data_IF_025251909106
#
_entry.id   IF_025251909106
#
_cell.length_a   1.000
_cell.length_b   1.000
_cell.length_c   1.000
_cell.angle_alpha   90.00
_cell.angle_beta   90.00
_cell.angle_gamma   90.00
#
_symmetry.space_group_name_H-M   'P 1'
#
loop_
_entity.id
_entity.type
_entity.pdbx_description
1 polymer ?
#
# COMPACT_ATOMS: atom_id res chain seq x y z
N UNK A 1 42.21 -13.46 -3.70
CA UNK A 1 41.14 -13.80 -3.17
C UNK A 1 40.96 -13.22 -1.63
N UNK A 2 40.07 -13.07 -1.22
CA UNK A 2 40.07 -12.31 0.27
C UNK A 2 39.01 -12.76 1.30
N UNK A 3 39.06 -13.94 1.59
CA UNK A 3 38.03 -14.16 2.61
C UNK A 3 38.01 -13.88 3.81
N UNK A 4 37.22 -12.46 3.76
CA UNK A 4 36.81 -11.48 4.99
C UNK A 4 35.58 -11.41 5.24
N UNK A 5 34.68 -12.35 5.37
CA UNK A 5 32.97 -12.10 5.14
C UNK A 5 32.43 -12.83 6.43
N UNK A 6 32.97 -13.61 7.58
CA UNK A 6 32.57 -13.70 8.73
C UNK A 6 32.57 -13.17 9.73
N UNK A 7 31.92 -12.42 10.43
CA UNK A 7 32.43 -12.06 11.95
C UNK A 7 31.98 -13.08 13.31
N UNK A 8 32.84 -13.88 13.38
CA UNK A 8 32.40 -15.45 14.13
C UNK A 8 32.26 -14.86 15.58
N UNK A 9 32.70 -13.64 15.80
CA UNK A 9 32.05 -13.38 17.18
C UNK A 9 30.92 -13.01 17.56
N UNK A 10 30.16 -12.97 16.81
CA UNK A 10 28.46 -12.76 16.66
C UNK A 10 28.01 -14.32 17.21
N UNK A 11 28.68 -15.35 16.76
CA UNK A 11 28.01 -16.83 17.32
C UNK A 11 28.26 -17.08 18.55
N UNK A 12 29.58 -16.07 19.11
CA UNK A 12 29.58 -16.64 20.33
C UNK A 12 28.54 -15.62 21.68
N UNK A 13 28.12 -14.92 21.17
CA UNK A 13 27.09 -14.17 21.73
C UNK A 13 25.84 -15.51 22.21
N UNK A 14 25.65 -15.31 23.77
CA UNK A 14 23.88 -15.85 23.69
C UNK A 14 23.20 -15.67 23.08
N UNK A 15 22.11 -17.30 22.79
CA UNK A 15 21.30 -16.83 22.13
C UNK A 15 20.26 -15.77 22.38
N UNK A 16 19.94 -15.40 23.38
CA UNK A 16 19.20 -14.86 23.62
C UNK A 16 19.76 -12.99 23.54
N UNK A 17 20.93 -12.77 23.32
CA UNK A 17 21.42 -11.49 22.57
C UNK A 17 21.20 -11.42 21.22
N UNK A 18 21.77 -12.71 20.61
CA UNK A 18 21.52 -12.73 19.33
C UNK A 18 19.99 -12.49 18.51
N UNK A 19 19.05 -12.83 19.24
CA UNK A 19 17.57 -12.55 19.19
C UNK A 19 17.68 -11.45 19.52
N UNK A 20 17.53 -10.39 20.61
CA UNK A 20 17.68 -9.00 20.75
C UNK A 20 17.69 -8.35 19.66
N UNK A 21 19.40 -8.98 19.05
CA UNK A 21 20.03 -7.95 17.68
C UNK A 21 19.27 -8.31 16.72
N UNK A 22 18.21 -8.99 16.40
CA UNK A 22 17.38 -9.48 15.17
C UNK A 22 16.31 -8.75 15.68
N UNK A 23 15.50 -8.89 16.63
CA UNK A 23 14.54 -7.97 17.10
C UNK A 23 14.41 -6.25 16.84
N UNK A 24 16.17 -5.94 17.53
CA UNK A 24 15.82 -4.52 16.65
C UNK A 24 16.82 -4.39 15.73
N UNK A 25 17.14 -5.40 14.53
CA UNK A 25 17.25 -5.10 13.45
C UNK A 25 15.83 -5.25 12.57
N UNK A 26 14.99 -5.46 12.69
CA UNK A 26 13.73 -5.78 12.30
C UNK A 26 13.02 -4.31 11.71
N UNK A 27 12.36 -4.18 10.41
CA UNK A 27 12.05 -3.05 9.98
C UNK A 27 10.98 -2.50 11.21
N UNK A 28 10.73 -1.22 11.39
CA UNK A 28 9.51 -0.56 12.09
C UNK A 28 8.33 -0.69 11.38
N UNK A 29 7.89 -0.21 11.84
CA UNK A 29 6.08 0.96 10.66
C UNK A 29 6.73 0.91 9.61
N UNK A 30 6.24 0.74 8.67
CA UNK A 30 6.50 1.08 6.92
C UNK A 30 5.45 0.77 6.36
N UNK A 31 5.45 2.03 5.28
CA UNK A 31 4.52 2.12 4.29
C UNK A 31 5.32 1.34 2.93
N UNK A 32 4.64 0.43 2.46
CA UNK A 32 4.87 -0.77 1.86
C UNK A 32 3.69 -0.33 0.50
N UNK A 33 4.76 0.36 -0.76
CA UNK A 33 3.87 0.63 -2.01
C UNK A 33 4.00 -0.83 -2.59
N UNK A 34 2.37 -1.40 -3.12
CA UNK A 34 2.42 -2.53 -3.86
C UNK A 34 2.29 -2.32 -5.64
N UNK A 35 2.79 -3.39 -6.17
CA UNK A 35 3.09 -2.73 -7.39
C UNK A 35 2.80 -4.58 -8.23
N UNK A 36 2.15 -4.62 -9.39
CA UNK A 36 1.92 -6.07 -10.20
C UNK A 36 2.95 -5.81 -11.45
N UNK A 37 4.01 -6.44 -11.33
CA UNK A 37 5.06 -6.37 -12.45
C UNK A 37 4.78 -7.49 -14.06
N UNK A 38 4.31 -6.77 -14.72
CA UNK A 38 3.16 -7.88 -15.59
C UNK A 38 4.27 -8.43 -16.54
N UNK A 39 5.78 -8.08 -16.46
CA UNK A 39 6.68 -8.93 -16.92
C UNK A 39 7.04 -10.10 -16.33
N UNK A 40 7.10 -10.24 -15.10
CA UNK A 40 7.61 -11.42 -14.04
C UNK A 40 6.09 -11.86 -13.51
N UNK A 41 4.60 -11.11 -13.58
CA UNK A 41 4.03 -11.92 -13.57
C UNK A 41 3.34 -12.05 -11.99
N UNK A 42 4.35 -11.42 -11.09
CA UNK A 42 4.29 -11.54 -9.63
C UNK A 42 4.28 -9.63 -8.76
N UNK A 43 3.34 -9.75 -7.64
CA UNK A 43 3.68 -8.65 -6.91
C UNK A 43 5.02 -8.10 -6.54
N UNK A 44 5.50 -7.02 -6.58
CA UNK A 44 6.64 -6.68 -6.16
C UNK A 44 6.68 -5.07 -5.45
N UNK A 45 7.53 -4.95 -4.88
CA UNK A 45 7.94 -3.16 -4.13
C UNK A 45 8.74 -2.57 -4.54
N UNK A 46 8.81 -1.35 -4.35
CA UNK A 46 10.31 -0.36 -4.28
C UNK A 46 11.02 -0.51 -3.18
N UNK A 47 10.62 -1.02 -2.10
CA UNK A 47 10.59 -1.05 -0.62
C UNK A 47 12.19 -2.45 -0.78
N UNK A 48 13.52 -1.72 -0.14
CA UNK A 48 14.26 -2.25 -0.19
C UNK A 48 14.34 -3.87 0.91
N UNK A 49 14.83 -5.08 -0.17
CA UNK A 49 14.36 -5.86 1.20
C UNK A 49 14.90 -6.28 2.15
N UNK A 50 14.52 -6.85 3.01
CA UNK A 50 14.66 -6.98 4.27
C UNK A 50 16.32 -7.22 4.54
N UNK A 51 16.93 -6.77 5.24
CA UNK A 51 18.48 -7.04 5.49
C UNK A 51 18.72 -8.43 5.98
N UNK A 52 17.28 -8.71 7.60
CA UNK A 52 17.17 -10.03 8.13
C UNK A 52 16.99 -10.84 7.49
N UNK A 53 16.93 -10.80 5.89
CA UNK A 53 16.40 -12.20 5.03
C UNK A 53 17.84 -12.66 4.35
N UNK A 54 18.73 -12.45 4.16
CA UNK A 54 20.08 -11.81 4.21
C UNK A 54 20.98 -12.22 4.87
N UNK A 55 20.78 -12.22 6.34
CA UNK A 55 22.09 -12.21 7.19
C UNK A 55 22.33 -13.59 7.19
N UNK A 56 21.53 -14.53 8.18
CA UNK A 56 21.96 -15.76 8.03
C UNK A 56 20.43 -16.25 8.48
N UNK A 57 20.62 -17.77 8.73
CA UNK A 57 19.46 -18.48 8.80
C UNK A 57 18.82 -18.23 9.75
N UNK A 58 19.55 -18.19 11.27
CA UNK A 58 18.74 -17.64 12.53
C UNK A 58 17.91 -16.03 12.14
N UNK A 59 18.56 -15.06 11.56
CA UNK A 59 17.98 -13.95 11.50
C UNK A 59 17.00 -14.05 10.47
N UNK A 60 16.42 -14.93 9.60
CA UNK A 60 15.65 -14.86 8.37
C UNK A 60 14.28 -15.91 8.96
N UNK A 61 14.70 -17.31 10.24
CA UNK A 61 13.82 -17.62 10.90
C UNK A 61 13.37 -16.60 11.84
N UNK A 62 14.03 -15.66 12.48
CA UNK A 62 13.11 -14.50 13.61
C UNK A 62 12.46 -13.79 12.69
N UNK A 63 12.39 -13.27 11.16
CA UNK A 63 12.03 -12.50 10.17
C UNK A 63 10.52 -13.05 9.76
N UNK A 64 10.54 -13.93 9.17
CA UNK A 64 9.69 -14.99 8.86
C UNK A 64 8.86 -15.52 9.83
N UNK A 65 9.12 -15.71 11.39
CA UNK A 65 8.20 -15.48 12.65
C UNK A 65 6.97 -14.48 12.72
N UNK A 66 7.23 -13.22 12.30
CA UNK A 66 6.83 -11.95 12.50
C UNK A 66 5.85 -11.69 11.11
N UNK A 67 7.09 -11.41 9.67
CA UNK A 67 6.14 -10.92 8.18
C UNK A 67 6.03 -12.04 7.66
N UNK A 68 4.52 -12.11 7.12
CA UNK A 68 3.87 -12.80 6.09
C UNK A 68 4.52 -12.43 4.62
N UNK A 69 4.78 -13.59 3.48
CA UNK A 69 4.80 -13.02 2.35
C UNK A 69 3.29 -13.27 1.72
N UNK A 70 3.05 -10.91 1.05
CA UNK A 70 1.78 -10.67 0.66
C UNK A 70 1.28 -11.40 -0.24
N UNK A 71 -0.12 -11.66 -0.23
CA UNK A 71 -0.82 -12.87 -0.91
C UNK A 71 -2.51 -12.33 -1.45
N UNK A 72 -1.96 -11.11 -2.29
CA UNK A 72 -2.88 -10.66 -2.85
C UNK A 72 -4.02 -11.16 -4.08
N UNK A 73 -3.46 -11.95 -4.61
CA UNK A 73 -4.48 -13.23 -5.52
C UNK A 73 -4.23 -13.94 -5.32
N UNK A 74 -4.83 -15.04 -5.34
CA UNK A 74 -4.30 -16.41 -5.54
C UNK A 74 -3.76 -17.40 -6.72
N UNK A 75 -3.75 -16.32 -7.88
CA UNK A 75 -2.88 -16.83 -9.13
C UNK A 75 -1.90 -15.94 -9.36
N UNK A 76 -1.19 -14.74 -8.69
CA UNK A 76 0.22 -14.09 -8.55
C UNK A 76 0.61 -14.35 -7.24
N UNK A 77 1.81 -14.58 -7.33
CA UNK A 77 3.36 -14.69 -6.62
C UNK A 77 3.18 -13.15 -5.74
N UNK A 78 4.02 -13.07 -4.99
CA UNK A 78 4.90 -11.76 -4.30
C UNK A 78 5.91 -12.02 -3.62
N UNK A 79 6.83 -11.46 -3.65
CA UNK A 79 8.27 -11.15 -3.46
C UNK A 79 8.25 -10.11 -1.99
N UNK A 80 7.10 -9.56 -2.07
CA UNK A 80 6.74 -8.76 -0.74
C UNK A 80 6.35 -9.34 0.80
N UNK A 81 7.26 -9.02 1.56
CA UNK A 81 7.15 -9.01 2.61
C UNK A 81 6.08 -8.05 3.97
N UNK A 82 4.94 -8.48 4.74
CA UNK A 82 4.49 -7.55 5.33
C UNK A 82 4.25 -7.72 7.00
N UNK A 83 4.62 -7.22 7.79
CA UNK A 83 3.65 -7.42 9.40
C UNK A 83 2.33 -6.46 9.22
N UNK A 84 1.32 -6.90 9.08
CA UNK A 84 -0.38 -6.23 8.67
C UNK A 84 -0.30 -6.19 10.35
N UNK A 85 0.06 -6.02 11.54
CA UNK A 85 -0.40 -5.66 12.74
C UNK A 85 0.36 -4.43 12.52
N UNK A 86 1.55 -3.71 11.59
CA UNK A 86 2.23 -2.96 12.17
C UNK A 86 2.70 -1.96 10.70
N UNK A 87 2.84 -2.87 9.54
CA UNK A 87 2.83 -1.81 8.20
C UNK A 87 1.43 -1.87 7.52
N UNK A 88 1.74 -0.47 6.55
CA UNK A 88 0.94 -0.25 5.88
C UNK A 88 0.77 -0.15 4.47
N UNK A 89 0.31 -0.78 3.97
CA UNK A 89 -0.18 -1.10 2.56
C UNK A 89 -0.64 -0.23 1.80
N UNK A 90 0.05 0.42 0.92
CA UNK A 90 -0.06 1.30 -0.24
C UNK A 90 -0.58 0.82 -1.69
N UNK A 91 -1.76 1.99 -2.06
CA UNK A 91 -1.60 1.23 -3.32
C UNK A 91 -0.94 2.71 -3.73
N UNK A 92 -0.31 3.21 -4.72
CA UNK A 92 0.50 4.13 -5.35
C UNK A 92 0.18 4.03 -6.97
N UNK A 93 -0.70 3.35 -7.58
CA UNK A 93 -0.51 3.26 -9.02
C UNK A 93 -1.32 1.97 -9.68
N UNK A 94 -1.76 2.54 -10.85
CA UNK A 94 -3.01 1.92 -11.41
C UNK A 94 -2.24 0.41 -11.64
N UNK A 95 -0.74 0.11 -11.42
CA UNK A 95 -0.09 -0.79 -11.71
C UNK A 95 -0.43 -2.20 -10.38
N UNK A 96 -1.05 -1.19 -9.05
CA UNK A 96 -1.58 -2.43 -8.01
C UNK A 96 -2.68 -3.64 -8.19
N UNK A 97 -2.84 -3.57 -9.39
CA UNK A 97 -4.16 -4.74 -9.99
C UNK A 97 -3.92 -5.38 -11.14
N UNK A 98 -3.76 -6.19 -11.11
CA UNK A 98 -3.46 -6.95 -12.40
C UNK A 98 -4.27 -6.97 -13.73
N UNK A 99 -6.00 -7.19 -12.70
CA UNK A 99 -7.19 -6.98 -13.86
C UNK A 99 -7.90 -5.75 -13.96
N UNK A 100 -7.12 -4.94 -13.29
CA UNK A 100 -7.61 -3.57 -12.90
C UNK A 100 -8.56 -3.33 -11.84
N UNK A 101 -9.09 -4.35 -11.33
CA UNK A 101 -10.24 -4.36 -10.36
C UNK A 101 -9.36 -4.39 -9.06
N UNK A 102 -9.01 -3.13 -8.17
CA UNK A 102 -8.75 -3.64 -6.81
C UNK A 102 -9.53 -4.23 -5.89
N UNK A 103 -11.05 -3.86 -6.19
CA UNK A 103 -11.85 -4.40 -5.03
C UNK A 103 -11.72 -5.38 -5.76
N UNK A 104 -12.10 -6.37 -6.64
CA UNK A 104 -12.26 -7.78 -6.71
C UNK A 104 -10.85 -8.39 -6.41
N UNK A 105 -9.96 -7.97 -6.87
CA UNK A 105 -8.42 -8.86 -6.41
C UNK A 105 -8.70 -9.03 -4.66
N UNK A 106 -8.61 -7.42 -3.66
CA UNK A 106 -9.06 -7.65 -2.59
C UNK A 106 -10.11 -8.41 -2.21
N UNK A 107 -11.08 -8.69 -2.83
CA UNK A 107 -12.27 -10.20 -2.07
C UNK A 107 -11.33 -10.86 -2.43
N UNK A 108 -10.92 -11.57 -3.43
CA UNK A 108 -10.30 -12.85 -3.55
C UNK A 108 -9.24 -13.42 -2.56
N UNK A 109 -8.82 -12.19 -2.42
CA UNK A 109 -7.30 -12.28 -1.40
C UNK A 109 -7.41 -13.20 0.26
N UNK A 110 -6.70 -13.58 0.26
CA UNK A 110 -7.12 -14.60 1.33
C UNK A 110 -6.10 -14.35 2.94
N UNK A 111 -5.82 -12.92 2.36
CA UNK A 111 -5.18 -12.25 3.45
C UNK A 111 -5.77 -10.32 3.19
N UNK A 112 -6.67 -10.33 2.68
CA UNK A 112 -7.41 -9.08 2.45
C UNK A 112 -8.19 -8.65 4.21
N UNK A 113 -8.75 -9.58 5.02
CA UNK A 113 -9.06 -9.48 6.30
C UNK A 113 -7.49 -9.13 7.08
N UNK A 114 -6.88 -9.60 7.31
CA UNK A 114 -5.16 -9.07 7.69
C UNK A 114 -5.25 -7.73 7.77
N UNK A 115 -5.49 -6.97 7.09
CA UNK A 115 -5.20 -5.76 6.45
C UNK A 115 -5.77 -4.42 7.35
N UNK A 116 -4.70 -4.24 8.14
CA UNK A 116 -5.41 -3.41 9.42
C UNK A 116 -4.90 -1.74 9.18
N UNK A 117 -4.03 -1.50 8.03
CA UNK A 117 -3.69 -0.13 7.82
C UNK A 117 -3.35 -0.04 5.89
N UNK A 118 -4.35 0.59 5.64
CA UNK A 118 -4.29 1.00 3.75
C UNK A 118 -4.01 2.30 3.66
N UNK A 119 -3.39 2.43 3.07
CA UNK A 119 -3.31 3.94 2.28
C UNK A 119 -3.40 4.31 0.44
N UNK A 120 -4.07 4.95 -0.05
CA UNK A 120 -4.71 4.73 -1.37
C UNK A 120 -3.80 5.99 -1.65
N UNK A 121 -3.42 6.29 -3.23
CA UNK A 121 -2.72 7.59 -4.00
C UNK A 121 -4.09 8.54 -4.42
N UNK A 122 -4.46 9.42 -3.89
CA UNK A 122 -5.32 10.33 -4.12
C UNK A 122 -6.03 10.19 -5.61
N UNK A 123 -4.56 10.52 -6.64
CA UNK A 123 -5.65 10.36 -7.61
C UNK A 123 -5.58 8.85 -8.56
N UNK A 124 -5.22 7.68 -7.93
CA UNK A 124 -5.58 6.38 -8.10
C UNK A 124 -7.29 6.38 -7.44
N UNK A 125 -7.46 7.13 -6.21
CA UNK A 125 -8.70 6.38 -5.78
C UNK A 125 -9.40 7.00 -6.98
N UNK A 126 -9.72 8.70 -7.23
CA UNK A 126 -10.52 9.32 -8.08
C UNK A 126 -10.56 8.41 -9.16
N UNK A 127 -9.19 7.70 -10.03
CA UNK A 127 -9.35 6.29 -11.24
C UNK A 127 -10.45 5.42 -10.90
N UNK A 128 -10.35 4.81 -9.77
CA UNK A 128 -11.08 3.39 -9.44
C UNK A 128 -12.56 4.03 -9.23
N UNK A 129 -12.54 5.05 -8.90
CA UNK A 129 -14.34 5.26 -9.10
C UNK A 129 -15.22 5.65 -10.14
N UNK A 130 -14.40 6.04 -11.26
CA UNK A 130 -14.69 6.39 -12.65
C UNK A 130 -15.43 5.76 -13.05
N UNK A 131 -15.69 3.86 -12.60
CA UNK A 131 -16.78 3.25 -13.08
C UNK A 131 -17.30 2.36 -12.07
N UNK A 132 -16.80 2.86 -10.90
CA UNK A 132 -17.38 2.52 -9.64
C UNK A 132 -18.09 3.63 -8.67
N UNK A 133 -19.26 3.88 -8.64
CA UNK A 133 -19.80 4.89 -8.25
C UNK A 133 -20.17 4.74 -6.50
N UNK A 134 -19.51 3.76 -6.06
CA UNK A 134 -19.58 3.42 -4.82
C UNK A 134 -18.16 3.47 -3.57
N UNK A 135 -18.14 4.76 -3.03
CA UNK A 135 -17.21 4.82 -2.07
C UNK A 135 -16.34 4.04 -1.49
N UNK A 136 -17.16 2.80 -1.00
CA UNK A 136 -16.48 1.76 -0.27
C UNK A 136 -15.95 0.54 -0.65
N UNK A 137 -15.67 0.21 -2.33
CA UNK A 137 -15.75 -0.74 -2.10
C UNK A 137 -14.41 -1.60 -2.12
N UNK A 138 -13.41 -1.58 -2.16
CA UNK A 138 -11.79 -1.72 -1.45
C UNK A 138 -12.02 -1.68 -0.09
N UNK A 139 -12.45 -0.71 0.44
CA UNK A 139 -12.91 -0.79 1.84
C UNK A 139 -13.65 -1.54 2.96
N UNK A 140 -14.85 -1.62 2.17
CA UNK A 140 -15.54 -2.69 2.89
C UNK A 140 -15.18 -4.41 2.68
N UNK A 141 -14.07 -4.90 1.94
CA UNK A 141 -13.54 -5.58 1.66
C UNK A 141 -12.80 -6.52 3.17
N UNK A 142 -11.83 -5.09 3.34
CA UNK A 142 -11.05 -5.44 4.42
C UNK A 142 -11.48 -5.14 5.75
N UNK A 143 -12.28 -6.00 6.47
CA UNK A 143 -13.04 -5.63 7.35
C UNK A 143 -12.82 -5.13 8.69
N UNK A 144 -11.62 -5.71 9.22
CA UNK A 144 -10.39 -5.29 10.27
C UNK A 144 -9.80 -4.14 9.85
N UNK A 145 -9.96 -3.26 8.90
CA UNK A 145 -9.62 -2.46 8.82
C UNK A 145 -9.45 -1.04 9.90
N UNK A 146 -8.23 -0.63 10.29
CA UNK A 146 -8.29 0.25 11.33
C UNK A 146 -8.09 1.77 10.77
N UNK A 147 -7.33 2.03 9.95
CA UNK A 147 -6.99 2.91 9.22
C UNK A 147 -6.88 2.97 7.57
N UNK A 148 -7.52 4.44 6.90
CA UNK A 148 -7.49 4.55 5.43
C UNK A 148 -6.79 5.45 5.36
N UNK A 149 -5.88 5.91 4.59
CA UNK A 149 -5.40 6.87 4.07
C UNK A 149 -5.08 7.03 2.78
N UNK A 150 -5.63 8.52 2.56
CA UNK A 150 -5.50 9.32 1.22
C UNK A 150 -4.19 9.77 0.75
N UNK A 151 -3.83 9.72 0.01
CA UNK A 151 -2.16 10.52 0.18
C UNK A 151 -1.55 11.31 -1.23
N UNK A 152 -1.68 11.99 -0.74
CA UNK A 152 -1.24 13.40 -1.47
C UNK A 152 0.22 12.93 -1.90
N UNK A 153 0.98 12.88 -2.86
CA UNK A 153 2.22 13.22 -3.49
C UNK A 153 2.71 14.60 -3.64
N UNK A 154 3.91 14.96 -2.98
CA UNK A 154 4.43 16.18 -2.89
C UNK A 154 4.68 16.78 -4.49
N UNK A 155 5.43 15.85 -5.12
CA UNK A 155 5.83 15.46 -6.65
C UNK A 155 4.91 16.50 -7.14
N UNK A 156 4.68 17.30 -7.12
CA UNK A 156 3.77 18.33 -7.92
C UNK A 156 4.39 18.94 -9.02
N UNK A 157 5.35 18.32 -9.97
CA UNK A 157 5.19 18.54 -11.30
C UNK A 157 4.14 18.40 -12.26
N UNK A 158 3.17 18.27 -11.79
CA UNK A 158 2.09 17.59 -12.32
C UNK A 158 0.94 19.25 -12.65
N UNK A 159 1.64 20.45 -13.50
CA UNK A 159 0.62 21.32 -13.81
C UNK A 159 0.59 20.96 -15.26
N UNK A 160 0.05 19.92 -15.70
CA UNK A 160 -0.02 19.48 -16.94
C UNK A 160 -0.99 18.08 -17.12
N UNK A 161 -1.81 18.61 -16.17
CA UNK A 161 -3.14 17.58 -17.09
C UNK A 161 -3.37 18.30 -18.27
N UNK A 162 -2.97 17.75 -19.29
CA UNK A 162 -3.26 17.95 -20.91
C UNK A 162 -4.61 17.00 -20.98
N UNK A 163 -5.81 17.40 -21.13
CA UNK A 163 -7.09 17.26 -21.91
C UNK A 163 -6.56 17.73 -23.37
N UNK A 164 -6.54 16.16 -24.19
CA UNK A 164 -6.80 16.65 -25.78
C UNK A 164 -8.61 16.41 -25.93
N UNK A 165 -8.94 17.32 -25.85
CA UNK A 165 -10.23 17.14 -26.67
C UNK A 165 -9.79 17.96 -28.23
N UNK A 166 -10.24 16.88 -29.36
CA UNK A 166 -10.70 17.08 -30.61
C UNK A 166 -11.98 17.65 -30.58
N UNK A 167 -12.51 18.98 -31.09
CA UNK A 167 -13.56 19.52 -31.48
C UNK A 167 -13.19 19.85 -32.76
N UNK A 168 -13.71 19.15 -33.67
CA UNK A 168 -13.87 20.15 -35.05
C UNK A 168 -12.63 20.00 -36.00
N UNK A 169 -11.24 19.24 -35.79
CA UNK A 169 -10.69 18.86 -36.51
C UNK A 169 -9.28 19.81 -35.50
N UNK A 170 -9.89 20.30 -35.10
CA UNK A 170 -8.24 20.97 -34.41
C UNK A 170 -8.41 20.91 -33.09
N UNK A 171 -7.05 20.36 -32.97
CA UNK A 171 -6.75 19.59 -31.11
C UNK A 171 -6.20 21.09 -30.54
N UNK A 172 -7.19 20.96 -29.49
CA UNK A 172 -7.05 21.88 -28.33
C UNK A 172 -6.21 21.09 -26.99
N UNK A 173 -5.74 21.75 -26.51
CA UNK A 173 -4.80 21.16 -25.13
C UNK A 173 -5.15 22.06 -24.28
N UNK A 174 -5.96 22.07 -23.24
CA UNK A 174 -6.65 22.46 -22.21
C UNK A 174 -5.44 21.65 -20.90
N UNK A 175 -4.92 22.84 -20.45
CA UNK A 175 -3.89 22.83 -19.27
C UNK A 175 -4.51 23.34 -18.16
N UNK A 176 -5.49 22.55 -17.22
CA UNK A 176 -5.87 23.16 -16.12
C UNK A 176 -4.52 23.33 -14.98
N UNK A 177 -4.22 24.32 -14.76
CA UNK A 177 -3.52 24.93 -13.68
C UNK A 177 -3.76 24.71 -12.17
N UNK A 178 -3.87 23.46 -11.14
CA UNK A 178 -4.79 23.30 -9.97
C UNK A 178 -3.48 24.06 -9.15
N UNK A 179 -3.74 25.02 -8.44
CA UNK A 179 -3.18 25.74 -7.41
C UNK A 179 -3.14 24.11 -5.84
N UNK A 180 -2.12 23.83 -5.40
CA UNK A 180 -1.91 23.29 -4.71
C UNK A 180 -2.89 23.01 -3.53
N UNK A 181 -3.21 24.09 -2.96
CA UNK A 181 -4.73 24.54 -1.94
C UNK A 181 -6.01 23.33 -2.44
N UNK A 182 -6.41 24.18 -3.61
CA UNK A 182 -7.42 23.11 -4.20
C UNK A 182 -7.25 22.16 -4.42
N UNK A 183 -5.86 21.17 -4.59
CA UNK A 183 -6.15 20.12 -4.40
C UNK A 183 -5.97 19.28 -3.06
N UNK A 184 -5.14 19.85 -2.69
CA UNK A 184 -5.81 19.51 -0.41
C UNK A 184 -7.33 19.90 -0.53
N UNK A 185 -7.52 20.52 -0.97
CA UNK A 185 -9.51 20.44 -0.23
C UNK A 185 -10.18 19.60 -1.19
N UNK A 186 -9.67 19.25 -2.40
CA UNK A 186 -10.10 18.31 -3.31
C UNK A 186 -9.63 16.52 -2.47
N UNK A 187 -8.69 16.38 -1.96
CA UNK A 187 -8.30 15.21 -1.43
C UNK A 187 -9.21 15.20 0.22
N UNK A 188 -9.06 16.10 0.58
CA UNK A 188 -10.29 16.57 2.06
C UNK A 188 -11.73 16.41 1.63
N UNK A 189 -11.81 16.75 1.04
CA UNK A 189 -13.57 16.64 0.26
C UNK A 189 -13.74 15.14 0.18
N UNK A 190 -13.05 14.25 -0.46
CA UNK A 190 -13.00 12.99 -0.63
C UNK A 190 -12.89 12.51 0.64
N UNK A 191 -11.68 12.41 1.62
CA UNK A 191 -11.53 12.06 3.09
C UNK A 191 -13.29 12.43 4.33
N UNK A 192 -13.73 13.42 3.67
CA UNK A 192 -15.09 13.88 4.50
C UNK A 192 -15.92 12.96 4.15
N UNK A 193 -16.14 12.68 2.55
CA UNK A 193 -17.38 11.89 2.10
C UNK A 193 -16.92 10.55 2.24
N UNK A 194 -16.00 9.59 2.49
CA UNK A 194 -15.56 8.27 2.82
C UNK A 194 -16.24 8.17 4.23
N UNK A 195 -15.47 9.11 5.48
CA UNK A 195 -16.16 9.20 6.85
C UNK A 195 -18.11 9.53 6.68
N UNK A 196 -18.07 10.48 5.86
CA UNK A 196 -19.71 10.35 5.71
C UNK A 196 -20.44 9.09 5.57
N UNK A 197 -19.80 8.48 4.50
CA UNK A 197 -20.29 7.09 4.15
C UNK A 197 -20.24 5.91 5.20
N UNK A 198 -19.25 5.93 5.67
CA UNK A 198 -18.60 5.02 7.07
C UNK A 198 -19.63 5.03 8.30
N UNK A 199 -19.80 6.67 8.35
CA UNK A 199 -20.91 6.83 9.82
C UNK A 199 -22.22 6.92 9.53
N UNK A 200 -23.00 6.69 8.39
CA UNK A 200 -24.30 6.53 7.55
C UNK A 200 -24.35 4.86 6.88
N UNK A 201 -23.56 4.14 7.36
CA UNK A 201 -23.46 2.57 6.99
C UNK A 201 -24.43 1.94 7.65
N UNK A 202 -25.81 1.74 6.54
CA UNK A 202 -26.65 0.48 7.47
C UNK A 202 -26.26 -0.73 8.00
N UNK A 203 -25.39 -1.16 7.24
CA UNK A 203 -25.11 -2.46 7.47
C UNK A 203 -23.54 -2.52 7.44
N UNK A 204 -23.04 -2.28 9.00
CA UNK A 204 -21.46 -2.35 9.28
C UNK A 204 -20.92 -3.76 9.40
N UNK A 205 -20.31 -4.14 8.23
CA UNK A 205 -20.29 -5.57 8.22
C UNK A 205 -18.24 -5.40 9.02
N UNK A 206 -18.12 -4.62 9.61
CA UNK A 206 -16.61 -4.61 10.03
C UNK A 206 -16.77 -5.03 11.53
N UNK A 207 -15.05 -6.12 11.79
CA UNK A 207 -15.16 -6.82 13.14
C UNK A 207 -15.52 -6.13 14.13
N UNK A 208 -14.87 -4.61 14.11
CA UNK A 208 -14.53 -3.27 14.85
C UNK A 208 -15.39 -2.35 14.67
N UNK A 209 -14.76 -1.27 15.22
CA UNK A 209 -15.06 0.31 15.05
C UNK A 209 -15.20 1.07 13.52
N UNK A 210 -15.77 1.21 12.48
CA UNK A 210 -15.23 1.79 11.35
C UNK A 210 -13.74 2.57 11.30
N UNK A 211 -13.11 2.33 10.01
CA UNK A 211 -11.65 2.93 9.90
C UNK A 211 -11.27 4.20 9.85
N UNK A 212 -10.53 4.78 10.86
CA UNK A 212 -10.17 6.33 10.81
C UNK A 212 -9.76 6.58 9.23
N UNK A 213 -10.56 7.40 8.85
CA UNK A 213 -9.99 8.17 7.64
C UNK A 213 -9.27 9.10 7.35
N UNK A 214 -8.28 9.42 6.84
CA UNK A 214 -6.92 10.33 7.52
C UNK A 214 -6.48 10.49 5.54
N UNK A 215 -5.59 11.81 5.85
CA UNK A 215 -4.87 12.52 4.83
C UNK A 215 -3.88 12.44 4.85
N UNK A 216 -2.89 11.95 4.08
CA UNK A 216 -1.25 11.65 4.42
C UNK A 216 -0.42 12.75 3.19
N UNK A 217 0.06 13.38 3.16
CA UNK A 217 0.83 14.73 2.48
C UNK A 217 2.73 13.65 2.39
N UNK A 218 2.74 13.04 1.46
CA UNK A 218 4.00 12.75 1.49
C UNK A 218 5.17 12.82 0.23
#
# INVERSE_FOLDING_TARGET
MTSLQTFPLFARLPYELRVKIYEFALPGPRVVPIRYNRQQQQYTSDSSPPVLLHVCSESRRKFTSIYENLRLSQKFESSIWVDFTRDTIFFDNLDCSPEGDLALDLARSPQSQKVLYCAIDAQLWEVLRVFRPANLGEVRIMRNLKTLALVLKHDYDRGLRQTRMMYDGRQTTQVEVGDTGSEIQHVQFNVDSIRWDLEHETDPKWEGPPPNVQMWIM
#
